data_IF_421974913685
#
_entry.id   IF_421974913685
#
_cell.length_a   1.000
_cell.length_b   1.000
_cell.length_c   1.000
_cell.angle_alpha   90.00
_cell.angle_beta   90.00
_cell.angle_gamma   90.00
#
_symmetry.space_group_name_H-M   'P 1'
#
loop_
_entity.id
_entity.type
_entity.pdbx_description
1 polymer ?
#
# COMPACT_ATOMS: atom_id res chain seq x y z
N UNK A 1 21.90 20.98 18.37
CA UNK A 1 21.84 20.36 17.33
C UNK A 1 21.24 18.99 17.56
N UNK A 2 20.08 18.54 17.45
CA UNK A 2 19.52 17.12 17.89
C UNK A 2 19.95 16.30 16.71
N UNK A 3 21.32 15.47 16.97
CA UNK A 3 21.46 14.76 15.75
C UNK A 3 20.77 13.32 16.23
N UNK A 4 19.80 13.50 15.13
CA UNK A 4 19.46 12.27 14.68
C UNK A 4 19.61 10.91 15.04
N UNK A 5 19.14 9.75 15.29
CA UNK A 5 19.90 8.68 15.20
C UNK A 5 20.55 7.83 13.78
N UNK A 6 21.50 7.96 14.23
CA UNK A 6 22.23 7.30 13.07
C UNK A 6 21.54 5.99 12.36
N UNK A 7 20.71 5.68 10.83
CA UNK A 7 20.31 4.78 10.40
C UNK A 7 21.15 3.86 10.23
N UNK A 8 20.99 2.72 11.68
CA UNK A 8 22.15 1.25 11.64
C UNK A 8 21.53 0.31 10.32
N UNK A 9 21.14 0.08 9.38
CA UNK A 9 20.48 -0.18 8.41
C UNK A 9 20.12 0.54 7.21
N UNK A 10 21.05 0.19 5.90
CA UNK A 10 20.66 0.39 4.87
C UNK A 10 19.49 -0.18 4.55
N UNK A 11 18.27 0.84 3.15
CA UNK A 11 17.36 -0.16 2.94
C UNK A 11 17.47 -1.11 2.21
N UNK A 12 16.98 -2.34 2.81
CA UNK A 12 17.38 -3.89 1.97
C UNK A 12 15.89 -3.24 0.74
N UNK A 13 16.55 -3.82 -0.06
CA UNK A 13 15.40 -4.09 -2.12
C UNK A 13 14.19 -5.10 -0.87
N UNK A 14 12.86 -5.05 -1.54
CA UNK A 14 11.76 -5.47 -0.79
C UNK A 14 11.98 -7.18 -1.54
N UNK A 15 12.30 -8.07 -0.68
CA UNK A 15 12.48 -9.57 -1.53
C UNK A 15 10.84 -9.82 -2.05
N UNK A 16 10.23 -9.48 -1.90
CA UNK A 16 8.47 -9.79 -2.53
C UNK A 16 7.77 -8.35 -3.15
N UNK A 17 7.35 -8.55 -4.23
CA UNK A 17 6.59 -7.77 -4.60
C UNK A 17 5.28 -7.71 -4.53
N UNK A 18 4.42 -6.98 -4.62
CA UNK A 18 3.24 -7.75 -4.15
C UNK A 18 2.57 -7.24 -6.24
N UNK A 19 2.19 -8.39 -6.43
CA UNK A 19 1.26 -7.51 -7.89
C UNK A 19 0.46 -7.49 -7.93
N UNK A 20 -0.20 -8.06 -6.86
CA UNK A 20 -1.80 -7.31 -7.16
C UNK A 20 -2.20 -5.73 -5.94
N UNK A 21 -0.92 -4.94 -6.45
CA UNK A 21 -1.73 -3.67 -5.82
C UNK A 21 -2.04 -2.97 -7.32
N UNK A 22 -3.32 -1.93 -6.94
CA UNK A 22 -3.97 -1.63 -7.81
C UNK A 22 -3.08 -1.28 -9.07
N UNK A 23 -2.63 -0.60 -8.75
CA UNK A 23 -1.69 -0.30 -9.87
C UNK A 23 -1.12 -1.29 -11.12
N UNK A 24 0.06 -2.50 -10.11
CA UNK A 24 0.45 -3.70 -11.23
C UNK A 24 -0.54 -4.23 -11.63
N UNK A 25 -1.78 -4.43 -10.82
CA UNK A 25 -3.17 -5.05 -11.32
C UNK A 25 -4.09 -4.81 -12.37
N UNK A 26 -3.69 -2.96 -12.75
CA UNK A 26 -4.41 -2.34 -13.60
C UNK A 26 -3.61 -2.79 -15.26
N UNK A 27 -2.43 -2.69 -15.13
CA UNK A 27 -1.60 -3.21 -15.92
C UNK A 27 -1.72 -4.64 -16.61
N UNK A 28 -1.75 -5.51 -15.58
CA UNK A 28 -1.74 -6.94 -16.07
C UNK A 28 -3.27 -7.28 -17.17
N UNK A 29 -4.55 -6.43 -16.32
CA UNK A 29 -5.49 -6.34 -16.46
C UNK A 29 -5.53 -6.06 -18.15
N UNK A 30 -5.18 -4.61 -18.68
CA UNK A 30 -5.07 -3.49 -19.54
C UNK A 30 -4.14 -4.86 -20.33
N UNK A 31 -2.88 -5.80 -20.20
CA UNK A 31 -1.95 -6.44 -21.01
C UNK A 31 -3.05 -7.80 -21.02
N UNK A 32 -3.47 -8.63 -20.19
CA UNK A 32 -4.69 -9.59 -20.51
C UNK A 32 -5.98 -8.96 -21.67
N UNK A 33 -6.59 -8.03 -21.28
CA UNK A 33 -7.57 -7.46 -22.24
C UNK A 33 -7.03 -7.33 -23.63
N UNK A 34 -5.62 -6.81 -23.88
CA UNK A 34 -4.77 -6.72 -25.11
C UNK A 34 -4.76 -7.90 -25.97
N UNK A 35 -4.03 -8.87 -25.27
CA UNK A 35 -3.44 -9.90 -25.67
C UNK A 35 -4.15 -11.39 -25.49
N UNK A 36 -5.35 -11.46 -24.73
CA UNK A 36 -6.46 -12.66 -24.06
C UNK A 36 -5.44 -13.33 -23.13
N UNK A 37 -6.05 -14.92 -23.07
CA UNK A 37 -5.51 -15.43 -21.91
C UNK A 37 -4.18 -16.40 -22.28
N UNK A 38 -3.44 -15.81 -23.25
CA UNK A 38 -2.17 -16.18 -23.39
C UNK A 38 -1.41 -15.69 -22.62
N UNK A 39 -0.46 -16.40 -21.33
CA UNK A 39 0.07 -15.58 -20.23
C UNK A 39 1.39 -15.62 -20.54
N UNK A 40 2.42 -16.20 -21.63
CA UNK A 40 3.45 -15.81 -22.37
C UNK A 40 3.68 -14.39 -23.01
N UNK A 41 2.19 -14.00 -23.51
CA UNK A 41 2.53 -13.21 -24.14
C UNK A 41 1.60 -12.07 -23.62
N UNK A 42 0.85 -11.86 -22.22
CA UNK A 42 0.69 -10.94 -21.37
C UNK A 42 2.13 -10.49 -20.49
N UNK A 43 2.58 -11.82 -20.25
CA UNK A 43 3.95 -11.80 -19.38
C UNK A 43 4.98 -10.41 -20.67
N UNK A 44 5.03 -10.86 -21.64
CA UNK A 44 6.01 -9.94 -22.89
C UNK A 44 5.41 -9.15 -23.18
N UNK A 45 3.90 -8.43 -22.81
CA UNK A 45 3.46 -7.38 -22.96
C UNK A 45 3.60 -6.22 -22.04
N UNK A 46 3.38 -6.92 -20.52
CA UNK A 46 4.00 -6.67 -19.40
C UNK A 46 5.48 -6.06 -19.46
N UNK A 47 6.41 -6.68 -19.96
CA UNK A 47 7.96 -6.50 -19.76
C UNK A 47 8.52 -5.78 -20.93
N UNK A 48 7.72 -5.83 -22.39
CA UNK A 48 7.99 -4.24 -23.35
C UNK A 48 7.23 -3.48 -22.75
N UNK A 49 6.56 -2.96 -21.79
CA UNK A 49 6.10 -1.71 -21.53
C UNK A 49 6.75 -1.08 -20.26
N UNK A 50 7.23 -2.42 -19.50
CA UNK A 50 8.10 -2.40 -18.15
C UNK A 50 9.05 -2.75 -17.80
N UNK A 51 10.18 -2.95 -18.51
CA UNK A 51 11.17 -4.39 -18.07
C UNK A 51 11.31 -4.49 -16.78
N UNK A 52 11.73 -3.23 -16.03
CA UNK A 52 12.35 -3.02 -14.90
C UNK A 52 11.57 -3.49 -13.85
N UNK A 53 10.28 -3.09 -13.59
CA UNK A 53 9.09 -3.76 -13.06
C UNK A 53 8.52 -5.14 -12.73
N UNK A 54 8.60 -5.69 -14.44
CA UNK A 54 7.90 -6.59 -14.48
C UNK A 54 9.22 -8.22 -15.32
N UNK A 55 10.32 -7.99 -14.79
CA UNK A 55 11.21 -8.33 -15.05
C UNK A 55 11.25 -10.04 -14.45
N UNK A 56 10.39 -9.78 -13.08
CA UNK A 56 10.72 -11.09 -12.08
C UNK A 56 9.37 -11.15 -12.14
N UNK A 57 8.20 -11.00 -12.78
CA UNK A 57 6.85 -11.62 -12.80
C UNK A 57 6.79 -12.52 -13.44
N UNK A 58 7.22 -13.85 -13.12
CA UNK A 58 6.89 -15.63 -13.77
C UNK A 58 5.31 -15.76 -14.47
N UNK A 59 5.08 -16.47 -15.78
CA UNK A 59 4.57 -17.33 -16.13
C UNK A 59 3.37 -18.18 -15.41
N UNK A 60 3.95 -19.07 -14.46
CA UNK A 60 3.09 -20.05 -13.16
C UNK A 60 2.77 -18.64 -12.68
N UNK A 61 3.31 -17.68 -12.01
CA UNK A 61 2.10 -16.99 -11.33
C UNK A 61 0.92 -16.35 -11.67
N UNK A 62 1.08 -15.90 -13.15
CA UNK A 62 -0.11 -15.58 -13.63
C UNK A 62 -1.25 -16.45 -13.98
N UNK A 63 -0.64 -17.60 -14.44
CA UNK A 63 -1.28 -18.90 -13.97
C UNK A 63 -1.91 -19.45 -13.02
N UNK A 64 -1.35 -19.24 -12.19
CA UNK A 64 -2.02 -19.15 -10.70
C UNK A 64 -3.05 -18.92 -10.04
N UNK A 65 -3.22 -17.36 -11.18
CA UNK A 65 -4.44 -16.52 -10.74
C UNK A 65 -5.28 -16.76 -11.46
N UNK A 66 -5.26 -17.41 -12.43
CA UNK A 66 -6.72 -17.79 -13.10
C UNK A 66 -7.04 -19.14 -13.72
N UNK A 67 -8.64 -19.28 -13.18
CA UNK A 67 -9.09 -20.28 -13.69
C UNK A 67 -10.25 -20.77 -15.15
N UNK A 68 -10.53 -21.72 -15.37
CA UNK A 68 -11.64 -21.83 -15.96
C UNK A 68 -12.90 -22.82 -15.59
N UNK A 69 -14.07 -21.59 -15.92
CA UNK A 69 -15.04 -22.34 -15.05
C UNK A 69 -16.12 -22.10 -16.50
N UNK A 70 -17.07 -23.58 -16.67
CA UNK A 70 -17.57 -23.49 -18.09
C UNK A 70 -17.20 -23.04 -19.18
N UNK A 71 -15.99 -23.37 -19.24
CA UNK A 71 -15.36 -22.85 -20.81
C UNK A 71 -14.71 -21.60 -21.01
N UNK A 72 -15.10 -20.93 -20.07
CA UNK A 72 -14.68 -19.32 -20.06
C UNK A 72 -13.84 -19.20 -18.91
N UNK A 73 -12.56 -18.68 -19.53
CA UNK A 73 -11.17 -18.52 -18.49
C UNK A 73 -11.45 -17.16 -18.01
N UNK A 74 -11.49 -16.89 -16.17
CA UNK A 74 -11.33 -15.90 -15.98
C UNK A 74 -10.39 -15.89 -14.55
N UNK A 75 -10.19 -14.51 -14.30
CA UNK A 75 -9.39 -14.60 -12.56
C UNK A 75 -10.35 -15.36 -11.85
N UNK A 76 -9.24 -15.84 -10.84
CA UNK A 76 -9.78 -16.55 -9.77
C UNK A 76 -10.41 -15.72 -8.37
N UNK A 77 -11.39 -15.53 -7.95
CA UNK A 77 -12.51 -14.94 -7.18
C UNK A 77 -11.56 -14.41 -5.88
N UNK A 78 -10.28 -15.56 -5.62
CA UNK A 78 -9.81 -15.27 -4.44
C UNK A 78 -8.88 -14.09 -4.86
N UNK A 79 -8.55 -14.29 -6.16
CA UNK A 79 -7.50 -12.97 -6.52
C UNK A 79 -8.03 -11.34 -6.66
N UNK A 80 -9.71 -12.24 -7.24
CA UNK A 80 -9.64 -10.37 -7.40
C UNK A 80 -10.30 -9.64 -5.99
N UNK A 81 -10.54 -10.84 -4.68
CA UNK A 81 -11.08 -10.13 -3.28
C UNK A 81 -9.54 -9.60 -2.76
N UNK A 82 -8.64 -10.31 -2.93
CA UNK A 82 -6.72 -9.74 -2.36
C UNK A 82 -6.55 -8.62 -3.70
N UNK A 83 -7.24 -8.27 -4.76
CA UNK A 83 -6.67 -7.02 -5.48
C UNK A 83 -7.47 -5.72 -4.77
N UNK A 84 -9.06 -6.50 -4.64
CA UNK A 84 -9.79 -5.23 -4.05
C UNK A 84 -9.64 -4.92 -2.35
N UNK A 85 -9.01 -5.71 -2.00
CA UNK A 85 -7.90 -5.21 -0.59
C UNK A 85 -6.99 -4.18 -0.68
N UNK A 86 -5.83 -4.46 -2.32
CA UNK A 86 -4.72 -3.94 -2.54
C UNK A 86 -3.60 -4.24 -1.91
N UNK A 87 -2.78 -2.90 -1.39
CA UNK A 87 -1.74 -3.51 -0.41
C UNK A 87 -1.69 -3.20 0.90
N UNK A 88 -3.22 -3.53 0.99
CA UNK A 88 -3.21 -3.70 2.55
C UNK A 88 -2.50 -4.73 3.21
N UNK A 89 -1.69 -4.53 3.94
CA UNK A 89 -0.72 -5.78 4.53
C UNK A 89 -1.34 -6.77 4.91
N UNK A 90 -1.78 -8.28 4.65
CA UNK A 90 -2.20 -9.40 5.21
C UNK A 90 -1.54 -9.35 6.70
N UNK A 91 -0.74 -9.14 7.10
CA UNK A 91 -0.02 -9.18 8.62
C UNK A 91 -0.19 -8.00 8.93
N UNK A 92 -1.47 -8.05 9.82
CA UNK A 92 -2.04 -6.69 11.14
C UNK A 92 -2.07 -8.17 12.20
N UNK A 93 -1.82 -8.91 11.76
CA UNK A 93 -1.79 -10.58 12.84
C UNK A 93 -0.39 -10.10 13.43
N UNK A 94 0.81 -9.23 13.39
CA UNK A 94 2.26 -9.44 14.30
C UNK A 94 2.05 -8.03 14.93
N UNK A 95 1.46 -7.74 15.58
CA UNK A 95 1.61 -7.22 17.11
C UNK A 95 2.11 -5.45 16.43
N UNK A 96 2.27 -4.62 15.85
CA UNK A 96 2.30 -3.18 15.86
C UNK A 96 1.42 -2.72 15.98
N UNK A 97 0.54 -2.44 16.68
CA UNK A 97 -0.43 -1.04 17.14
C UNK A 97 0.28 0.04 16.94
N UNK A 98 -0.46 0.78 16.03
CA UNK A 98 0.01 1.93 15.58
C UNK A 98 -0.07 3.13 17.17
N UNK A 99 0.77 3.84 17.56
CA UNK A 99 1.04 4.57 18.71
C UNK A 99 -0.08 5.24 19.18
N UNK A 100 -1.23 5.72 18.34
CA UNK A 100 -2.25 6.58 18.63
C UNK A 100 -3.39 5.37 18.34
N UNK A 101 -3.13 4.02 18.60
CA UNK A 101 -4.35 3.10 18.47
C UNK A 101 -4.93 2.72 19.71
N UNK A 102 -4.40 3.41 20.79
CA UNK A 102 -5.24 3.48 22.33
C UNK A 102 -5.86 5.13 22.40
N UNK A 103 -5.96 5.62 20.89
CA UNK A 103 -6.34 7.19 21.59
C UNK A 103 -7.40 7.28 19.80
N UNK A 104 -8.18 6.54 19.81
CA UNK A 104 -9.22 6.81 18.61
C UNK A 104 -9.77 8.20 18.44
N UNK A 105 -10.38 8.85 19.80
CA UNK A 105 -10.69 9.89 19.17
C UNK A 105 -10.14 11.05 18.97
N UNK A 106 -8.73 11.06 19.54
CA UNK A 106 -7.40 12.21 19.08
C UNK A 106 -7.45 11.64 17.59
N UNK A 107 -7.28 10.47 16.99
CA UNK A 107 -7.32 10.17 15.71
C UNK A 107 -8.64 10.56 15.08
N UNK A 108 -9.58 10.56 15.39
CA UNK A 108 -10.52 11.09 14.83
C UNK A 108 -10.66 12.47 14.91
N UNK A 109 -10.26 13.15 15.35
CA UNK A 109 -10.15 14.66 15.36
C UNK A 109 -8.96 15.50 14.60
N UNK A 110 -7.61 14.60 14.73
CA UNK A 110 -6.87 15.34 13.43
C UNK A 110 -7.71 14.92 12.37
N UNK A 111 -7.96 13.28 11.78
CA UNK A 111 -8.75 13.47 10.49
C UNK A 111 -9.83 14.66 10.08
N UNK A 112 -10.80 15.07 11.28
CA UNK A 112 -11.42 16.06 11.16
C UNK A 112 -11.01 17.71 10.47
N UNK A 113 -10.07 17.59 11.45
CA UNK A 113 -9.27 19.36 11.34
C UNK A 113 -8.27 19.23 9.54
N UNK A 114 -7.64 17.95 9.56
CA UNK A 114 -7.41 17.90 7.85
C UNK A 114 -8.90 17.87 7.08
N UNK A 115 -9.63 16.98 7.19
CA UNK A 115 -10.89 17.35 6.43
C UNK A 115 -11.05 18.69 5.91
N UNK A 116 -11.19 19.31 7.05
CA UNK A 116 -11.67 20.96 7.30
C UNK A 116 -10.62 21.84 6.48
N UNK A 117 -9.27 21.45 6.32
CA UNK A 117 -8.35 22.43 5.59
C UNK A 117 -8.56 21.81 4.18
N UNK A 118 -8.87 21.01 4.01
CA UNK A 118 -8.78 20.17 2.46
C UNK A 118 -10.20 21.09 1.93
N UNK A 119 -11.33 21.18 2.97
CA UNK A 119 -12.99 21.64 2.51
C UNK A 119 -12.43 22.93 2.34
N UNK A 120 -11.54 23.79 2.99
CA UNK A 120 -11.60 25.38 2.82
C UNK A 120 -10.36 25.60 1.68
N UNK A 121 -10.00 24.52 0.58
CA UNK A 121 -9.30 24.42 -0.51
C UNK A 121 -7.92 24.77 -0.15
N UNK A 122 -7.28 24.53 0.66
CA UNK A 122 -5.76 24.72 1.24
C UNK A 122 -5.34 23.04 0.90
N UNK A 123 -4.10 23.37 0.09
CA UNK A 123 -3.05 22.32 0.12
C UNK A 123 -2.54 21.61 1.15
N UNK A 124 -2.92 20.49 1.46
CA UNK A 124 -2.31 19.36 2.16
C UNK A 124 -0.88 18.87 2.04
N UNK A 125 0.23 19.63 2.78
CA UNK A 125 1.55 19.49 2.42
C UNK A 125 1.24 18.37 3.83
N UNK A 126 2.80 17.52 3.40
CA UNK A 126 3.30 16.50 4.80
C UNK A 126 4.09 18.08 5.65
N UNK A 127 4.30 18.83 5.61
CA UNK A 127 4.91 19.69 6.90
C UNK A 127 3.30 20.02 7.74
N UNK A 128 2.08 20.66 7.59
CA UNK A 128 0.63 20.48 7.59
C UNK A 128 0.67 19.75 8.55
N UNK A 129 0.11 18.57 7.60
CA UNK A 129 -0.23 17.27 8.60
C UNK A 129 0.80 16.68 9.55
N UNK A 130 2.36 17.09 9.81
CA UNK A 130 2.77 16.95 10.66
C UNK A 130 2.58 18.32 11.49
N UNK A 131 2.15 19.40 11.57
CA UNK A 131 1.95 20.46 12.55
C UNK A 131 0.90 20.46 13.12
N UNK A 132 -0.17 19.55 12.73
CA UNK A 132 -1.98 19.35 12.99
C UNK A 132 -1.50 18.13 14.07
N UNK A 133 -1.15 17.13 13.30
CA UNK A 133 -0.70 15.92 14.22
C UNK A 133 0.15 16.42 15.69
N UNK A 134 1.29 16.98 15.75
CA UNK A 134 2.09 17.34 16.48
C UNK A 134 1.68 17.98 17.62
N UNK A 135 0.42 19.08 17.39
CA UNK A 135 -0.11 20.55 17.68
C UNK A 135 -1.33 19.27 18.74
N UNK A 136 -2.32 18.36 18.21
CA UNK A 136 -3.15 17.77 18.49
C UNK A 136 -2.66 16.91 20.02
N UNK A 137 -1.70 16.05 19.43
CA UNK A 137 -0.93 15.07 20.66
C UNK A 137 -0.24 15.91 21.48
N UNK A 138 0.23 17.25 21.48
CA UNK A 138 1.03 18.17 22.42
C UNK A 138 -0.34 18.54 23.14
N UNK A 139 -1.55 19.05 22.96
CA UNK A 139 -2.69 19.76 23.53
C UNK A 139 -3.51 18.57 24.12
N UNK A 140 -3.90 17.18 23.89
CA UNK A 140 -4.47 16.30 24.41
C UNK A 140 -3.35 15.16 24.85
N UNK A 141 -2.92 14.48 24.72
CA UNK A 141 -1.99 13.40 24.61
C UNK A 141 -1.02 13.53 24.89
N UNK A 142 0.00 14.29 25.53
CA UNK A 142 1.35 14.99 25.71
C UNK A 142 2.62 13.87 26.29
N UNK A 143 1.61 12.99 27.32
CA UNK A 143 2.45 11.71 27.60
C UNK A 143 2.62 11.04 26.50
N UNK A 144 2.20 10.64 25.22
CA UNK A 144 2.79 10.05 24.29
C UNK A 144 4.25 10.38 23.76
N UNK A 145 4.51 11.54 23.75
CA UNK A 145 5.67 11.94 23.59
C UNK A 145 6.56 11.62 24.62
N UNK A 146 6.31 11.34 25.67
CA UNK A 146 7.23 11.00 26.86
C UNK A 146 7.43 9.58 26.94
N UNK A 147 6.71 8.28 25.79
CA UNK A 147 7.09 7.03 26.14
C UNK A 147 8.46 6.57 25.80
N UNK A 148 8.83 6.07 26.45
CA UNK A 148 10.34 5.53 25.96
C UNK A 148 9.70 4.18 25.41
N UNK A 149 9.79 4.10 23.86
CA UNK A 149 9.46 2.45 23.48
C UNK A 149 10.55 1.59 23.09
N UNK A 150 10.66 0.68 24.28
CA UNK A 150 12.04 -0.33 24.33
C UNK A 150 11.51 -1.50 22.87
#
# INVERSE_FOLDING_TARGET
KPQGRPKKKANRPGKYINWLTPFSWSAITAAQLKVGWHYTTIIKELQCSNYDFYQHLSVTTVREWVETVDRCTQWKPKVLVRVTRGSIPGHNKGGRRGILAPYPELVKEIMTQLAEIRGAGAPISLAIVRCVIIALIQTQAPEIFLQEFK
#
